data_IF_217262928275
#
_entry.id   IF_217262928275
#
_cell.length_a   1.000
_cell.length_b   1.000
_cell.length_c   1.000
_cell.angle_alpha   90.00
_cell.angle_beta   90.00
_cell.angle_gamma   90.00
#
_symmetry.space_group_name_H-M   'P 1'
#
loop_
_entity.id
_entity.type
_entity.pdbx_description
1 polymer ?
#
# COMPACT_ATOMS: atom_id res chain seq x y z
N UNK A 1 9.72 23.45 -29.96
CA UNK A 1 9.35 23.18 -28.19
C UNK A 1 7.99 23.85 -28.07
N UNK A 2 7.03 23.14 -27.90
CA UNK A 2 5.43 23.63 -27.41
C UNK A 2 5.31 23.91 -26.00
N UNK A 3 5.43 25.44 -25.99
CA UNK A 3 5.24 26.12 -24.93
C UNK A 3 3.81 25.42 -24.23
N UNK A 4 4.36 24.81 -22.76
CA UNK A 4 3.27 24.25 -21.98
C UNK A 4 2.89 25.23 -20.90
N UNK A 5 1.85 26.02 -20.87
CA UNK A 5 1.68 27.02 -19.64
C UNK A 5 1.13 26.78 -18.70
N UNK A 6 1.75 26.12 -17.02
CA UNK A 6 0.76 25.71 -16.21
C UNK A 6 -0.01 26.45 -15.67
N UNK A 7 -1.23 26.71 -15.48
CA UNK A 7 -1.87 27.61 -14.82
C UNK A 7 -1.68 27.44 -13.12
N UNK A 8 -1.52 28.48 -12.48
CA UNK A 8 -1.14 28.35 -11.06
C UNK A 8 -2.53 28.04 -10.76
N UNK A 9 -2.39 27.18 -9.77
CA UNK A 9 -3.19 26.64 -8.54
C UNK A 9 -4.17 27.36 -7.65
N UNK A 10 -4.07 28.58 -7.80
CA UNK A 10 -4.48 29.46 -7.18
C UNK A 10 -5.74 29.69 -7.76
N UNK A 11 -6.99 29.64 -6.52
CA UNK A 11 -8.48 29.92 -7.19
C UNK A 11 -8.79 31.19 -7.55
N UNK A 12 -9.04 31.75 -8.99
CA UNK A 12 -9.38 33.07 -9.29
C UNK A 12 -9.88 34.34 -8.21
N UNK A 13 -10.14 33.63 -7.22
CA UNK A 13 -11.15 34.38 -6.33
C UNK A 13 -9.97 34.90 -5.31
N UNK A 14 -8.66 34.33 -5.73
CA UNK A 14 -8.30 35.02 -4.30
C UNK A 14 -6.35 35.54 -4.96
N UNK A 15 -6.43 35.88 -6.18
CA UNK A 15 -5.81 37.08 -6.67
C UNK A 15 -6.61 38.50 -7.68
N UNK A 16 -5.68 39.30 -6.92
CA UNK A 16 -6.61 40.52 -7.32
C UNK A 16 -5.49 40.81 -8.47
N UNK A 17 -4.49 40.11 -8.61
CA UNK A 17 -3.32 40.78 -9.93
C UNK A 17 -3.90 40.09 -10.77
N UNK A 18 -4.54 38.46 -11.53
CA UNK A 18 -4.75 38.53 -12.44
C UNK A 18 -6.22 39.44 -13.41
N UNK A 19 -6.70 40.15 -12.03
CA UNK A 19 -7.31 41.07 -13.36
C UNK A 19 -7.03 42.04 -14.70
N UNK A 20 -5.37 42.29 -13.70
CA UNK A 20 -4.69 43.24 -15.07
C UNK A 20 -4.18 41.99 -16.28
N UNK A 21 -3.99 40.55 -16.28
CA UNK A 21 -3.69 39.94 -17.06
C UNK A 21 -4.69 39.70 -18.29
N UNK A 22 -5.77 40.25 -18.08
CA UNK A 22 -6.92 39.91 -19.28
C UNK A 22 -6.68 41.04 -19.94
N UNK A 23 -5.64 42.17 -19.83
CA UNK A 23 -5.60 42.80 -21.06
C UNK A 23 -4.16 42.47 -22.35
N UNK A 24 -3.83 40.77 -21.83
CA UNK A 24 -2.42 40.46 -22.92
C UNK A 24 -3.24 39.51 -23.98
N UNK A 25 -2.53 39.86 -24.95
CA UNK A 25 -2.74 39.69 -26.72
C UNK A 25 -3.16 38.12 -26.47
N UNK A 26 -3.99 38.22 -27.63
CA UNK A 26 -5.18 36.81 -28.28
C UNK A 26 -3.74 35.91 -29.19
N UNK A 27 -2.66 36.05 -28.26
CA UNK A 27 -2.06 34.77 -29.07
C UNK A 27 -1.48 33.65 -27.85
N UNK A 28 -1.68 33.83 -26.57
CA UNK A 28 -1.56 32.83 -25.50
C UNK A 28 -2.97 31.48 -25.60
N UNK A 29 -2.80 31.47 -26.99
CA UNK A 29 -3.31 29.79 -26.91
C UNK A 29 -2.79 28.77 -26.86
N UNK A 30 -2.67 28.73 -25.09
CA UNK A 30 -1.84 27.43 -24.58
C UNK A 30 -2.86 25.97 -24.67
N UNK A 31 -2.33 24.69 -25.32
CA UNK A 31 -2.93 23.78 -25.65
C UNK A 31 -3.44 23.27 -23.70
N UNK A 32 -4.88 22.94 -23.45
CA UNK A 32 -4.87 22.08 -22.77
C UNK A 32 -4.52 20.62 -22.29
N UNK A 33 -3.94 20.86 -21.19
CA UNK A 33 -3.66 19.83 -20.49
C UNK A 33 -4.35 18.71 -19.63
N UNK A 34 -4.78 17.62 -20.14
CA UNK A 34 -5.79 16.78 -19.06
C UNK A 34 -4.41 15.94 -18.30
N UNK A 35 -5.10 16.95 -16.74
CA UNK A 35 -4.00 16.15 -16.01
C UNK A 35 -5.17 15.16 -14.50
N UNK A 36 -4.51 14.80 -14.00
CA UNK A 36 -5.00 13.94 -13.05
C UNK A 36 -4.46 13.86 -11.72
N UNK A 37 -4.70 14.27 -10.19
CA UNK A 37 -3.51 13.96 -9.47
C UNK A 37 -4.80 12.68 -8.69
N UNK A 38 -3.37 11.85 -8.80
CA UNK A 38 -3.82 10.21 -7.70
C UNK A 38 -3.50 10.37 -6.38
N UNK A 39 -4.58 10.56 -5.40
CA UNK A 39 -3.77 10.48 -3.77
C UNK A 39 -4.76 8.87 -2.88
N UNK A 40 -4.19 8.92 -2.03
CA UNK A 40 -4.91 7.64 -0.80
C UNK A 40 -5.96 8.04 -0.24
N UNK A 41 -6.12 6.89 0.16
CA UNK A 41 -8.15 7.00 0.37
C UNK A 41 -7.87 7.95 1.99
N UNK A 42 -7.21 8.18 2.46
CA UNK A 42 -6.96 8.73 3.45
C UNK A 42 -6.93 10.18 2.81
N UNK A 43 -6.35 10.49 1.92
CA UNK A 43 -6.61 12.14 1.44
C UNK A 43 -7.81 12.35 0.61
N UNK A 44 -8.37 11.95 -0.02
CA UNK A 44 -9.45 11.97 -1.29
C UNK A 44 -10.91 11.26 -0.15
N UNK A 45 -11.02 10.68 0.81
CA UNK A 45 -12.18 10.14 1.52
C UNK A 45 -13.42 10.87 1.92
N UNK A 46 -14.23 11.29 1.33
CA UNK A 46 -15.50 12.49 1.85
C UNK A 46 -16.75 11.75 2.80
N UNK A 47 -16.04 10.38 2.48
CA UNK A 47 -17.62 9.60 3.94
C UNK A 47 -17.20 9.92 5.28
N UNK A 48 -17.84 11.04 6.00
CA UNK A 48 -17.21 11.46 7.38
C UNK A 48 -17.29 10.66 8.25
N UNK A 49 -17.92 9.04 8.17
CA UNK A 49 -17.79 7.98 9.27
C UNK A 49 -16.31 7.15 9.08
N UNK A 50 -16.02 7.41 7.60
CA UNK A 50 -14.59 6.50 7.18
C UNK A 50 -13.61 7.69 7.40
N UNK A 51 -13.46 9.16 6.83
CA UNK A 51 -12.48 10.03 6.95
C UNK A 51 -11.79 10.19 8.46
N UNK A 52 -12.99 10.06 9.66
CA UNK A 52 -13.05 10.02 11.20
C UNK A 52 -11.53 8.91 11.58
N UNK A 53 -11.70 8.08 11.06
CA UNK A 53 -10.67 7.06 11.75
C UNK A 53 -9.31 7.44 11.73
N UNK A 54 -8.69 6.97 12.54
CA UNK A 54 -7.14 7.96 12.87
C UNK A 54 -6.26 7.31 12.20
N UNK A 55 -5.99 5.77 11.68
CA UNK A 55 -4.90 5.54 10.76
C UNK A 55 -5.22 5.76 9.43
N UNK A 56 -4.28 5.54 8.42
CA UNK A 56 -4.40 4.92 6.84
C UNK A 56 -5.09 3.81 6.46
N UNK A 57 -4.66 2.79 7.48
CA UNK A 57 -5.42 1.42 6.95
C UNK A 57 -6.23 1.29 7.91
N UNK A 58 -6.67 1.73 8.46
CA UNK A 58 -8.25 1.77 9.66
C UNK A 58 -9.00 2.65 8.26
N UNK A 59 -8.97 3.25 7.93
CA UNK A 59 -9.67 4.16 6.71
C UNK A 59 -9.70 2.56 4.94
N UNK A 60 -8.46 2.27 4.80
CA UNK A 60 -8.26 2.06 4.03
C UNK A 60 -9.09 0.24 4.07
N UNK A 61 -9.21 -0.31 5.17
CA UNK A 61 -9.93 -1.66 5.63
C UNK A 61 -11.42 -1.24 5.57
N UNK A 62 -11.95 -0.15 6.58
CA UNK A 62 -13.09 0.04 6.32
C UNK A 62 -13.79 0.74 5.39
N UNK A 63 -13.01 1.33 4.49
CA UNK A 63 -13.73 1.39 3.08
C UNK A 63 -13.87 0.49 2.10
N UNK A 64 -13.04 -0.98 1.99
CA UNK A 64 -13.03 -2.15 1.48
C UNK A 64 -14.31 -2.33 2.33
N UNK A 65 -14.52 -2.59 3.49
CA UNK A 65 -15.47 -3.28 4.13
C UNK A 65 -16.78 -2.55 3.67
N UNK A 66 -17.50 -1.65 3.65
CA UNK A 66 -18.55 -1.27 3.52
C UNK A 66 -19.06 -1.34 2.16
N UNK A 67 -17.42 -1.51 1.34
CA UNK A 67 -18.04 -2.31 -0.43
C UNK A 67 -18.31 -4.17 -0.46
N UNK A 68 -18.40 -4.59 0.75
CA UNK A 68 -18.68 -6.30 0.36
C UNK A 68 -19.85 -6.42 -0.22
N UNK A 69 -19.82 -7.23 -1.15
CA UNK A 69 -21.46 -8.12 -1.13
C UNK A 69 -22.38 -8.27 -0.46
N UNK A 70 -21.75 -8.75 0.89
CA UNK A 70 -23.05 -9.51 1.99
C UNK A 70 -23.02 -7.90 2.55
N UNK A 71 -22.94 -6.56 2.45
CA UNK A 71 -23.04 -5.15 3.57
C UNK A 71 -24.43 -5.09 2.94
N UNK A 72 -25.41 -4.89 3.65
CA UNK A 72 -26.82 -4.45 3.31
C UNK A 72 -26.91 -2.89 3.04
N UNK A 73 -27.62 -2.47 1.73
CA UNK A 73 -27.74 -1.35 1.06
C UNK A 73 -27.31 0.20 1.73
N UNK A 74 -28.00 0.13 2.76
CA UNK A 74 -27.99 0.88 3.94
C UNK A 74 -26.84 1.16 4.93
N UNK A 75 -25.53 0.86 4.61
CA UNK A 75 -24.44 0.05 5.07
C UNK A 75 -23.32 0.97 4.28
N UNK A 76 -23.48 0.43 3.23
CA UNK A 76 -23.05 1.23 1.94
C UNK A 76 -22.38 2.22 1.73
N UNK A 77 -20.78 2.82 0.84
CA UNK A 77 -20.58 3.63 0.72
C UNK A 77 -21.33 4.31 -0.11
N UNK A 78 -22.45 5.72 0.45
CA UNK A 78 -22.95 6.40 -0.43
C UNK A 78 -22.77 7.41 -1.68
N UNK A 79 -21.05 7.30 -1.89
CA UNK A 79 -20.96 8.10 -2.56
C UNK A 79 -19.79 7.10 -3.51
N UNK A 80 -20.29 6.29 -3.88
CA UNK A 80 -19.22 5.26 -4.59
C UNK A 80 -19.48 4.87 -6.07
N UNK A 81 -18.80 5.13 -7.04
CA UNK A 81 -19.89 4.74 -8.19
C UNK A 81 -20.02 3.52 -8.75
N UNK A 82 -21.76 3.79 -9.15
CA UNK A 82 -22.33 3.02 -9.58
C UNK A 82 -22.56 2.71 -10.75
N UNK A 83 -23.59 2.06 -11.35
CA UNK A 83 -24.19 2.26 -12.47
C UNK A 83 -25.28 3.24 -12.72
N UNK A 84 -25.83 3.43 -11.69
CA UNK A 84 -27.06 4.56 -11.03
C UNK A 84 -26.64 5.87 -11.15
N UNK A 85 -25.44 6.18 -10.80
CA UNK A 85 -24.61 7.24 -10.85
C UNK A 85 -23.62 7.53 -11.61
N UNK A 86 -23.75 7.16 -12.89
CA UNK A 86 -22.74 7.55 -14.20
C UNK A 86 -22.60 8.86 -14.61
N UNK A 87 -23.87 9.44 -14.77
CA UNK A 87 -23.82 10.88 -14.85
C UNK A 87 -22.57 11.64 -14.31
N UNK A 88 -22.88 11.67 -12.87
CA UNK A 88 -22.07 12.23 -11.80
C UNK A 88 -20.73 12.12 -12.00
N UNK A 89 -20.37 10.72 -12.16
CA UNK A 89 -19.09 10.38 -12.32
C UNK A 89 -18.82 11.00 -13.52
N UNK A 90 -19.03 11.11 -14.87
CA UNK A 90 -18.96 11.68 -16.12
C UNK A 90 -18.65 13.34 -15.78
N UNK A 91 -19.67 13.69 -14.72
CA UNK A 91 -19.24 15.32 -14.79
C UNK A 91 -18.51 15.48 -13.89
N UNK A 92 -18.00 14.94 -12.88
CA UNK A 92 -16.51 14.44 -12.00
C UNK A 92 -15.34 14.41 -12.96
N UNK A 93 -15.50 13.69 -13.86
CA UNK A 93 -14.27 13.68 -14.80
C UNK A 93 -14.38 14.68 -15.60
N UNK A 94 -15.84 15.17 -16.51
CA UNK A 94 -15.21 16.67 -16.78
C UNK A 94 -14.66 18.02 -15.97
N UNK A 95 -14.91 18.04 -15.12
CA UNK A 95 -14.52 19.20 -14.48
C UNK A 95 -13.07 18.83 -14.31
N UNK A 96 -12.60 17.69 -13.50
CA UNK A 96 -11.44 16.89 -13.22
C UNK A 96 -10.22 17.30 -14.23
N UNK A 97 -10.65 17.00 -15.69
CA UNK A 97 -9.80 17.10 -16.62
C UNK A 97 -10.41 18.23 -17.97
N UNK A 98 -11.31 19.45 -17.02
CA UNK A 98 -11.25 20.72 -17.77
C UNK A 98 -10.22 21.75 -17.24
N UNK A 99 -9.89 21.44 -16.04
CA UNK A 99 -8.84 22.09 -15.64
C UNK A 99 -7.55 21.77 -14.98
N UNK A 100 -6.37 22.09 -14.53
CA UNK A 100 -5.16 21.57 -13.59
C UNK A 100 -5.97 21.42 -12.06
N UNK A 101 -5.95 20.75 -11.48
CA UNK A 101 -7.01 20.72 -10.51
C UNK A 101 -5.59 19.65 -9.41
N UNK A 102 -5.52 20.38 -8.05
CA UNK A 102 -4.66 19.93 -6.80
C UNK A 102 -5.28 19.17 -5.81
N UNK A 103 -4.66 18.17 -5.53
CA UNK A 103 -5.24 16.96 -4.55
C UNK A 103 -6.23 17.22 -3.75
N UNK A 104 -5.99 18.71 -3.29
CA UNK A 104 -6.69 19.21 -2.30
C UNK A 104 -8.35 19.98 -2.87
N UNK A 105 -8.38 20.12 -3.94
CA UNK A 105 -9.47 20.42 -4.84
C UNK A 105 -10.20 19.15 -4.66
N UNK A 106 -9.94 17.85 -5.03
CA UNK A 106 -11.14 16.64 -5.51
C UNK A 106 -11.84 17.02 -4.82
N UNK A 107 -11.56 16.87 -3.09
CA UNK A 107 -12.59 15.91 -2.12
C UNK A 107 -13.44 17.05 -2.08
N UNK A 108 -13.24 18.82 -2.10
CA UNK A 108 -14.85 19.26 -2.03
C UNK A 108 -15.49 19.39 -3.20
N UNK A 109 -15.05 19.25 -4.61
CA UNK A 109 -15.33 18.51 -5.84
C UNK A 109 -16.34 17.10 -5.50
N UNK A 110 -15.68 16.47 -5.06
CA UNK A 110 -16.70 15.39 -4.91
C UNK A 110 -17.97 15.33 -3.77
N UNK A 111 -17.54 16.43 -2.70
CA UNK A 111 -18.46 16.42 -1.83
C UNK A 111 -19.92 17.42 -2.48
N UNK A 112 -19.38 18.48 -3.43
CA UNK A 112 -20.75 19.12 -4.49
C UNK A 112 -21.12 18.04 -5.45
N UNK A 113 -20.65 17.16 -5.91
CA UNK A 113 -21.44 16.42 -6.89
C UNK A 113 -21.94 15.14 -5.97
N UNK A 114 -21.91 14.95 -4.42
CA UNK A 114 -22.24 13.51 -4.16
C UNK A 114 -21.36 12.35 -4.72
N UNK A 115 -19.72 12.72 -5.18
CA UNK A 115 -19.36 11.15 -5.52
C UNK A 115 -17.79 10.99 -5.01
N UNK A 116 -17.59 9.60 -5.07
CA UNK A 116 -16.47 9.28 -3.89
C UNK A 116 -15.21 10.10 -5.29
N UNK A 117 -14.30 10.91 -4.89
CA UNK A 117 -13.04 11.62 -5.31
C UNK A 117 -12.08 10.91 -5.69
N UNK A 118 -11.56 9.65 -5.06
CA UNK A 118 -10.66 8.63 -4.90
C UNK A 118 -11.23 7.60 -6.32
N UNK A 119 -12.50 7.43 -6.45
CA UNK A 119 -13.11 6.12 -7.43
C UNK A 119 -13.32 6.76 -8.67
N UNK A 120 -13.85 8.51 -8.56
CA UNK A 120 -14.08 8.80 -9.50
C UNK A 120 -12.62 9.52 -10.51
N UNK A 121 -11.46 9.77 -9.86
CA UNK A 121 -10.48 10.13 -10.20
C UNK A 121 -9.72 8.94 -11.08
N UNK A 122 -10.03 7.56 -10.56
CA UNK A 122 -9.51 6.26 -11.06
C UNK A 122 -10.23 6.07 -12.74
N UNK A 123 -11.54 5.99 -12.28
CA UNK A 123 -11.99 6.22 -13.78
C UNK A 123 -11.69 7.13 -15.06
N UNK A 124 -11.18 8.59 -14.93
CA UNK A 124 -10.50 8.58 -15.86
C UNK A 124 -9.52 8.15 -16.14
N UNK A 125 -8.63 7.57 -15.50
CA UNK A 125 -7.49 6.43 -15.88
C UNK A 125 -7.79 5.97 -16.56
N UNK A 126 -9.08 4.81 -16.36
CA UNK A 126 -9.50 4.06 -17.16
C UNK A 126 -9.70 4.39 -18.92
N UNK A 127 -10.77 5.53 -19.06
CA UNK A 127 -10.61 6.78 -20.01
C UNK A 127 -9.47 6.47 -20.83
N UNK A 128 -8.64 6.15 -20.59
CA UNK A 128 -7.40 6.81 -21.53
C UNK A 128 -7.57 8.61 -21.79
N UNK A 129 -8.30 9.41 -20.97
CA UNK A 129 -8.58 10.85 -21.38
C UNK A 129 -7.57 11.88 -20.36
N UNK A 130 -6.41 11.18 -19.78
CA UNK A 130 -4.97 11.85 -19.04
C UNK A 130 -4.01 11.98 -19.89
N UNK A 131 -3.60 12.84 -19.92
CA UNK A 131 -2.16 12.95 -20.41
C UNK A 131 -0.72 13.11 -19.14
N UNK A 132 -1.24 13.86 -18.05
CA UNK A 132 -0.43 14.34 -17.13
C UNK A 132 -1.04 13.28 -16.34
N UNK A 133 -0.19 12.34 -15.51
CA UNK A 133 -0.57 11.80 -13.74
C UNK A 133 0.56 12.30 -12.92
N UNK A 134 -0.52 12.98 -12.12
CA UNK A 134 0.65 12.89 -10.83
C UNK A 134 0.07 11.84 -9.16
N UNK A 135 1.60 11.40 -9.02
CA UNK A 135 1.16 10.38 -8.22
C UNK A 135 2.09 9.75 -6.82
N UNK A 136 1.54 9.68 -5.96
CA UNK A 136 3.24 9.37 -5.13
C UNK A 136 3.97 7.98 -4.94
N UNK A 137 5.05 8.31 -4.86
CA UNK A 137 6.03 6.79 -5.14
C UNK A 137 5.63 5.65 -4.84
N UNK A 138 5.05 5.50 -4.06
CA UNK A 138 4.44 3.76 -3.83
C UNK A 138 3.41 3.08 -4.82
N UNK A 139 2.43 4.48 -5.63
CA UNK A 139 1.46 3.56 -6.70
C UNK A 139 2.44 3.66 -7.90
N UNK A 140 3.58 4.45 -8.17
CA UNK A 140 4.85 4.14 -9.27
C UNK A 140 5.39 3.13 -9.25
N UNK A 141 6.23 2.67 -8.04
CA UNK A 141 7.26 1.64 -7.57
C UNK A 141 6.63 0.45 -7.06
N UNK A 142 5.03 -0.23 -6.68
CA UNK A 142 4.55 -1.21 -7.18
C UNK A 142 3.96 -1.33 -7.93
N UNK A 143 4.28 -2.52 -8.50
CA UNK A 143 3.59 -2.95 -9.98
C UNK A 143 2.01 -3.49 -9.91
N UNK A 144 1.56 -4.08 -8.23
CA UNK A 144 0.63 -4.10 -8.43
C UNK A 144 -0.59 -3.34 -8.26
N UNK A 145 0.33 -2.09 -7.43
CA UNK A 145 -0.32 -0.52 -7.57
C UNK A 145 -0.81 0.17 -9.26
N UNK A 146 0.13 -0.39 -10.05
CA UNK A 146 -0.09 0.48 -11.45
C UNK A 146 -1.00 -0.30 -11.88
N UNK A 147 -0.74 -1.47 -12.06
CA UNK A 147 -1.92 -2.77 -12.46
C UNK A 147 -3.63 -2.47 -11.93
N UNK A 148 -3.42 -2.37 -11.07
CA UNK A 148 -4.95 -1.99 -10.33
C UNK A 148 -5.16 -0.56 -10.94
N UNK A 149 -4.42 0.36 -11.15
CA UNK A 149 -4.51 1.71 -12.13
C UNK A 149 -4.60 1.67 -13.09
N UNK A 150 -4.68 0.44 -13.91
CA UNK A 150 -4.34 0.61 -15.51
C UNK A 150 -3.38 1.34 -16.04
N UNK A 151 -2.33 1.65 -15.35
CA UNK A 151 -0.88 2.79 -15.29
C UNK A 151 0.15 1.88 -16.30
N UNK A 152 0.45 2.53 -17.28
CA UNK A 152 1.64 1.42 -17.79
C UNK A 152 2.77 2.66 -18.14
N UNK A 153 3.78 1.87 -17.52
CA UNK A 153 5.31 2.82 -17.73
C UNK A 153 5.39 3.08 -19.54
N UNK A 154 5.18 1.67 -20.31
CA UNK A 154 5.23 1.37 -21.77
C UNK A 154 5.00 2.84 -22.44
N UNK A 155 6.06 3.56 -23.16
CA UNK A 155 5.97 4.39 -23.92
C UNK A 155 5.89 5.92 -23.35
N UNK A 156 5.54 6.15 -21.68
CA UNK A 156 5.41 6.86 -20.87
C UNK A 156 7.07 7.84 -20.62
N UNK A 157 6.72 9.39 -20.23
CA UNK A 157 7.77 10.17 -19.46
C UNK A 157 7.86 9.61 -17.74
N UNK A 158 8.23 9.58 -17.39
CA UNK A 158 8.44 9.36 -15.94
C UNK A 158 9.49 10.67 -15.55
N UNK A 159 8.88 11.31 -14.90
CA UNK A 159 8.94 12.30 -14.14
C UNK A 159 9.36 12.02 -12.38
N UNK A 160 10.43 12.02 -11.97
CA UNK A 160 10.22 11.83 -10.31
C UNK A 160 10.79 13.36 -9.69
N UNK A 161 10.08 13.83 -8.92
CA UNK A 161 10.29 14.90 -8.41
C UNK A 161 10.91 14.41 -7.12
N UNK A 162 11.61 15.54 -6.43
CA UNK A 162 12.72 15.35 -5.35
C UNK A 162 13.25 13.69 -5.44
N UNK A 163 14.16 13.67 -6.31
CA UNK A 163 14.49 12.28 -6.81
C UNK A 163 15.73 11.88 -5.15
N UNK A 164 16.21 12.81 -4.93
CA UNK A 164 17.09 12.51 -3.45
C UNK A 164 16.49 11.36 -2.50
N UNK A 165 14.61 11.62 -2.49
CA UNK A 165 13.91 10.63 -1.99
C UNK A 165 13.66 9.10 -2.36
N UNK A 166 14.05 9.11 -3.59
CA UNK A 166 13.48 7.63 -4.59
C UNK A 166 13.94 6.65 -3.76
N UNK A 167 15.75 6.50 -3.68
CA UNK A 167 16.26 5.06 -3.31
C UNK A 167 15.37 4.96 -1.39
N UNK A 168 15.58 5.79 -0.62
CA UNK A 168 14.52 5.36 0.63
C UNK A 168 13.26 5.30 0.19
N UNK A 169 12.70 5.65 -0.69
CA UNK A 169 11.37 4.92 -0.80
C UNK A 169 11.35 3.92 -1.26
N UNK A 170 12.21 3.49 -2.03
CA UNK A 170 12.20 1.72 -2.61
C UNK A 170 12.57 0.88 -1.26
N UNK A 171 13.21 1.08 -0.36
CA UNK A 171 14.45 0.48 0.34
C UNK A 171 12.79 0.37 1.30
N UNK A 172 12.27 1.60 1.78
CA UNK A 172 10.73 1.60 2.86
C UNK A 172 9.99 0.65 2.37
N UNK A 173 9.98 0.68 0.73
CA UNK A 173 8.58 -0.26 0.30
C UNK A 173 8.54 -1.44 0.24
N UNK A 174 10.04 -1.95 -0.17
CA UNK A 174 10.55 -3.43 -0.17
C UNK A 174 11.12 -4.00 1.27
N UNK A 175 11.01 -3.08 2.74
CA UNK A 175 11.47 -3.64 3.59
C UNK A 175 10.85 -3.90 4.59
N UNK A 176 10.61 -5.32 5.09
CA UNK A 176 9.60 -5.41 6.36
C UNK A 176 9.78 -5.48 7.87
N UNK A 177 8.98 -5.11 8.22
CA UNK A 177 9.25 -5.30 10.26
C UNK A 177 7.93 -6.32 10.72
N UNK A 178 8.35 -7.23 11.70
CA UNK A 178 7.70 -8.13 12.21
C UNK A 178 7.93 -8.02 13.68
N UNK A 179 6.83 -8.12 14.46
CA UNK A 179 7.65 -7.92 16.40
C UNK A 179 7.03 -9.66 16.89
N UNK A 180 7.88 -9.79 17.91
CA UNK A 180 7.67 -11.29 18.46
C UNK A 180 6.00 -10.69 19.15
N UNK A 181 5.89 -9.85 19.77
CA UNK A 181 4.21 -9.41 20.01
C UNK A 181 3.54 -9.80 18.99
N UNK A 182 3.88 -9.73 17.51
CA UNK A 182 2.71 -9.62 16.32
C UNK A 182 2.89 -11.26 16.16
N UNK A 183 3.80 -11.67 16.41
CA UNK A 183 3.96 -13.34 16.08
C UNK A 183 3.16 -13.97 17.13
N UNK A 184 3.42 -13.60 17.90
CA UNK A 184 2.51 -14.71 19.16
C UNK A 184 1.48 -14.36 18.51
N UNK A 185 0.55 -12.97 18.94
CA UNK A 185 -0.96 -12.48 18.65
C UNK A 185 -1.67 -13.91 17.44
N UNK A 186 -0.76 -13.57 15.87
CA UNK A 186 -0.76 -13.92 14.65
C UNK A 186 -0.90 -15.80 15.45
N UNK A 187 0.31 -15.91 16.22
CA UNK A 187 0.00 -17.60 16.26
C UNK A 187 -1.28 -18.52 17.08
N UNK A 188 -1.37 -17.18 18.04
CA UNK A 188 -2.45 -17.31 19.10
C UNK A 188 -3.78 -17.75 18.05
N UNK A 189 -4.34 -16.31 17.78
CA UNK A 189 -5.41 -16.11 16.34
C UNK A 189 -5.80 -17.07 15.46
N UNK A 190 -4.91 -18.31 14.88
CA UNK A 190 -4.50 -19.13 13.35
C UNK A 190 -4.87 -19.82 14.31
N UNK A 191 -4.17 -20.07 15.28
CA UNK A 191 -4.28 -21.79 16.63
C UNK A 191 -5.78 -21.69 16.79
N UNK A 192 -6.66 -20.76 17.21
CA UNK A 192 -7.99 -20.74 17.90
C UNK A 192 -8.68 -21.03 16.33
N UNK A 193 -8.57 -20.06 15.18
CA UNK A 193 -9.14 -20.76 14.08
C UNK A 193 -9.19 -21.90 13.45
N UNK A 194 -7.89 -22.20 13.41
CA UNK A 194 -7.43 -24.18 13.10
C UNK A 194 -8.43 -24.63 14.29
N UNK A 195 -8.37 -24.61 15.18
CA UNK A 195 -9.59 -25.51 16.23
C UNK A 195 -10.64 -25.31 15.98
N UNK A 196 -11.17 -24.12 16.12
CA UNK A 196 -12.48 -23.88 15.85
C UNK A 196 -13.13 -24.33 14.46
N UNK A 197 -12.52 -24.45 13.58
CA UNK A 197 -12.71 -24.95 12.25
C UNK A 197 -12.14 -26.09 11.48
N UNK A 198 -11.48 -26.84 12.44
CA UNK A 198 -10.92 -28.25 12.20
C UNK A 198 -11.77 -29.31 11.43
N UNK A 199 -13.08 -29.36 11.91
CA UNK A 199 -14.29 -30.13 11.20
C UNK A 199 -14.81 -29.65 9.94
N UNK A 200 -14.69 -28.77 9.77
CA UNK A 200 -15.17 -27.76 8.09
C UNK A 200 -14.04 -27.59 7.04
N UNK A 201 -12.83 -27.35 7.49
CA UNK A 201 -11.81 -27.08 6.68
C UNK A 201 -11.11 -28.01 5.62
N UNK A 202 -11.42 -27.76 4.24
CA UNK A 202 -10.71 -29.05 3.74
C UNK A 202 -9.31 -29.43 3.95
N UNK A 203 -8.93 -30.71 3.37
CA UNK A 203 -7.63 -31.52 3.50
C UNK A 203 -6.66 -30.41 2.89
N UNK A 204 -6.72 -29.89 2.24
CA UNK A 204 -5.73 -29.21 1.47
C UNK A 204 -5.58 -27.94 2.37
N UNK A 205 -6.35 -27.33 3.07
CA UNK A 205 -6.64 -26.12 3.82
C UNK A 205 -5.93 -26.41 5.43
N UNK A 206 -6.16 -27.32 5.68
CA UNK A 206 -5.77 -27.84 6.90
C UNK A 206 -4.11 -28.05 7.05
N UNK A 207 -3.76 -28.30 5.94
CA UNK A 207 -2.45 -28.80 5.83
C UNK A 207 -2.02 -27.13 5.41
N UNK A 208 -2.12 -26.18 4.80
CA UNK A 208 -1.68 -25.08 4.77
C UNK A 208 -1.62 -24.15 5.81
N UNK A 209 -2.66 -24.29 6.91
CA UNK A 209 -2.81 -24.08 7.87
C UNK A 209 -1.39 -24.25 9.33
N UNK A 210 -1.94 -25.70 8.68
CA UNK A 210 -0.90 -26.36 9.50
C UNK A 210 0.63 -26.05 9.32
N UNK A 211 1.32 -25.89 8.27
CA UNK A 211 2.65 -25.37 7.64
C UNK A 211 2.73 -23.79 8.58
N UNK A 212 1.72 -22.68 8.13
CA UNK A 212 1.72 -21.57 8.85
C UNK A 212 1.70 -21.86 10.29
N UNK A 213 1.45 -22.13 10.75
CA UNK A 213 1.23 -22.28 12.38
C UNK A 213 2.80 -23.10 12.90
N UNK A 214 3.14 -24.07 11.90
CA UNK A 214 4.60 -24.58 12.37
C UNK A 214 5.15 -23.12 11.65
N UNK A 215 5.15 -22.77 10.80
CA UNK A 215 6.22 -21.23 10.45
C UNK A 215 6.43 -20.35 11.48
N UNK A 216 5.29 -19.77 11.43
CA UNK A 216 4.96 -18.67 12.73
C UNK A 216 5.58 -19.47 14.14
N UNK A 217 5.72 -20.63 14.23
CA UNK A 217 5.56 -21.05 16.00
C UNK A 217 7.05 -20.76 15.85
N UNK A 218 7.89 -21.37 14.92
CA UNK A 218 9.50 -21.28 14.59
C UNK A 218 10.06 -20.15 14.95
N UNK A 219 9.26 -18.99 13.90
CA UNK A 219 9.87 -17.26 14.11
C UNK A 219 9.82 -16.86 15.15
N UNK A 220 8.72 -17.44 16.24
CA UNK A 220 8.29 -16.79 17.76
C UNK A 220 9.24 -17.28 18.27
N UNK A 221 9.41 -18.93 18.44
CA UNK A 221 10.63 -19.76 19.20
C UNK A 221 12.51 -18.86 18.88
N UNK A 222 12.20 -18.56 17.93
CA UNK A 222 13.86 -17.70 17.36
C UNK A 222 13.78 -16.62 18.00
N UNK A 223 13.06 -15.94 17.82
CA UNK A 223 12.90 -14.57 18.40
C UNK A 223 12.68 -14.48 19.88
N UNK A 224 12.15 -15.60 20.70
CA UNK A 224 12.11 -15.76 22.08
C UNK A 224 13.66 -16.16 22.26
N UNK A 225 14.44 -16.86 21.64
CA UNK A 225 15.75 -16.87 22.09
C UNK A 225 16.54 -15.73 21.97
N UNK A 226 16.68 -15.25 20.16
CA UNK A 226 17.18 -13.83 20.39
C UNK A 226 16.99 -12.79 21.46
N UNK A 227 15.73 -12.53 22.28
CA UNK A 227 15.81 -11.73 23.01
C UNK A 227 16.77 -12.05 24.70
N UNK A 228 16.67 -13.34 24.69
CA UNK A 228 17.10 -13.56 25.55
C UNK A 228 19.58 -13.40 25.48
N UNK A 229 19.61 -13.26 24.07
CA UNK A 229 20.66 -12.86 23.53
C UNK A 229 21.02 -11.52 24.72
N UNK A 230 22.58 -11.16 24.78
CA UNK A 230 22.86 -9.93 25.43
C UNK A 230 23.32 -8.96 24.08
N UNK A 231 23.25 -9.33 22.73
CA UNK A 231 22.99 -8.47 21.68
C UNK A 231 22.16 -7.70 21.18
N UNK A 232 21.99 -6.09 21.09
CA UNK A 232 21.18 -5.62 21.26
C UNK A 232 20.25 -5.59 18.87
N UNK A 233 21.55 -6.49 18.42
CA UNK A 233 21.08 -6.83 17.28
C UNK A 233 21.79 -7.98 16.16
N UNK A 234 21.20 -8.47 15.72
CA UNK A 234 22.32 -9.15 14.18
C UNK A 234 21.52 -9.68 13.55
N UNK A 235 22.37 -9.67 12.48
CA UNK A 235 22.25 -10.79 10.87
C UNK A 235 21.70 -12.14 11.10
N UNK A 236 20.85 -12.49 10.38
CA UNK A 236 20.21 -13.37 10.43
C UNK A 236 19.94 -14.27 8.79
N UNK A 237 20.16 -15.73 8.76
CA UNK A 237 20.09 -16.28 8.21
C UNK A 237 18.71 -17.16 8.16
N UNK A 238 18.20 -17.13 6.84
CA UNK A 238 16.55 -17.93 6.95
C UNK A 238 16.87 -19.37 7.40
N UNK A 239 17.68 -20.22 7.46
CA UNK A 239 18.20 -20.94 7.99
C UNK A 239 18.52 -21.09 9.42
N UNK A 240 18.69 -19.98 10.41
CA UNK A 240 18.37 -19.27 11.15
C UNK A 240 17.07 -19.50 11.74
N UNK A 241 15.96 -19.27 11.05
CA UNK A 241 14.45 -18.89 11.59
C UNK A 241 13.68 -19.97 11.63
N UNK A 242 14.03 -21.07 10.14
CA UNK A 242 13.87 -22.07 9.68
C UNK A 242 14.32 -23.26 10.36
N UNK A 243 15.42 -23.05 10.99
CA UNK A 243 16.24 -24.49 11.65
C UNK A 243 16.62 -24.60 12.65
N UNK A 244 16.02 -23.14 13.67
CA UNK A 244 16.50 -23.36 14.92
C UNK A 244 15.21 -24.16 15.68
N UNK A 245 14.20 -25.02 15.21
CA UNK A 245 13.01 -25.60 16.18
C UNK A 245 13.88 -26.91 16.62
N UNK A 246 14.14 -27.34 17.61
CA UNK A 246 14.73 -28.32 18.43
C UNK A 246 13.80 -29.68 17.87
N UNK A 247 14.18 -30.61 17.00
CA UNK A 247 13.60 -31.39 16.60
C UNK A 247 12.02 -32.27 16.22
N UNK A 248 11.36 -30.98 15.24
CA UNK A 248 10.71 -31.41 14.50
C UNK A 248 10.65 -31.12 12.64
N UNK A 249 11.52 -31.95 12.28
CA UNK A 249 11.89 -31.86 10.48
C UNK A 249 10.62 -32.10 9.87
N UNK A 250 10.80 -30.31 8.73
CA UNK A 250 9.67 -30.02 7.93
C UNK A 250 8.99 -29.20 7.28
N UNK A 251 10.22 -27.99 7.73
CA UNK A 251 9.41 -26.37 8.03
C UNK A 251 10.29 -26.33 6.45
N UNK A 252 11.86 -26.73 6.41
CA UNK A 252 12.71 -26.79 5.10
C UNK A 252 11.58 -27.47 4.06
N UNK A 253 10.48 -28.30 4.35
CA UNK A 253 9.55 -28.72 3.05
C UNK A 253 8.35 -27.68 2.79
N UNK A 254 8.33 -26.43 3.90
CA UNK A 254 7.38 -25.81 3.83
C UNK A 254 7.51 -24.70 2.49
N UNK A 255 6.88 -24.49 1.32
CA UNK A 255 7.00 -23.49 0.37
C UNK A 255 6.27 -22.59 0.75
N UNK A 256 7.26 -21.49 0.95
CA UNK A 256 6.67 -20.12 1.03
C UNK A 256 5.70 -19.11 0.14
N UNK A 257 6.21 -19.32 -1.05
CA UNK A 257 5.36 -19.24 -2.31
C UNK A 257 3.95 -19.97 -2.08
N UNK A 258 3.52 -20.82 -2.89
CA UNK A 258 2.59 -21.99 -2.26
C UNK A 258 1.71 -20.80 -1.08
N UNK A 259 1.99 -20.80 0.32
CA UNK A 259 1.71 -20.55 1.22
C UNK A 259 1.10 -18.99 1.03
N UNK A 260 1.81 -18.19 0.83
CA UNK A 260 2.03 -16.68 0.58
C UNK A 260 0.65 -16.94 -0.65
N UNK A 261 0.52 -17.63 -1.76
CA UNK A 261 -0.90 -17.54 -2.69
C UNK A 261 -1.31 -18.17 -2.23
N UNK A 262 -1.48 -19.34 -1.29
CA UNK A 262 -3.16 -19.57 -0.85
C UNK A 262 -3.65 -18.41 0.56
N UNK A 263 -2.70 -17.64 1.06
CA UNK A 263 -3.14 -16.37 2.16
C UNK A 263 -3.42 -15.36 1.18
N UNK A 264 -3.47 -15.18 0.07
CA UNK A 264 -3.70 -14.02 -0.66
C UNK A 264 -5.29 -14.47 -1.06
N UNK A 265 -5.05 -15.66 -1.92
CA UNK A 265 -6.67 -16.47 -2.43
C UNK A 265 -8.12 -16.38 -1.42
N UNK A 266 -7.47 -17.37 -0.06
CA UNK A 266 -8.05 -17.70 0.75
C UNK A 266 -8.44 -16.30 1.67
N UNK A 267 -8.10 -15.35 1.46
CA UNK A 267 -8.19 -14.02 2.24
C UNK A 267 -8.64 -14.37 4.12
N UNK A 268 -7.57 -15.61 4.46
CA UNK A 268 -7.41 -15.91 5.51
C UNK A 268 -7.52 -14.93 6.65
N UNK A 269 -5.83 -14.26 6.14
CA UNK A 269 -6.06 -12.86 7.53
C UNK A 269 -7.54 -12.03 7.89
N UNK A 270 -7.86 -11.94 7.21
CA UNK A 270 -9.63 -11.49 7.11
C UNK A 270 -10.68 -12.53 8.24
N UNK A 271 -10.21 -13.68 7.43
CA UNK A 271 -11.45 -14.52 8.04
C UNK A 271 -10.87 -15.28 9.51
N UNK A 272 -9.71 -15.20 9.73
CA UNK A 272 -9.04 -15.09 11.18
C UNK A 272 -9.20 -14.40 12.08
N UNK A 273 -9.19 -12.81 11.55
CA UNK A 273 -9.13 -11.66 12.37
C UNK A 273 -11.18 -11.15 12.47
N UNK A 274 -11.65 -11.33 11.38
CA UNK A 274 -13.43 -11.53 11.70
C UNK A 274 -13.76 -12.35 12.84
N UNK A 275 -13.10 -13.85 12.79
CA UNK A 275 -13.38 -14.51 13.35
C UNK A 275 -13.58 -14.03 15.07
N UNK A 276 -12.13 -14.02 15.44
CA UNK A 276 -11.37 -13.28 16.87
C UNK A 276 -12.59 -11.69 17.43
N UNK A 277 -13.02 -10.89 16.51
CA UNK A 277 -13.68 -9.54 16.61
C UNK A 277 -14.83 -10.33 16.85
N UNK A 278 -15.44 -11.19 16.17
CA UNK A 278 -17.12 -11.61 16.88
C UNK A 278 -16.86 -12.50 17.67
N UNK A 279 -15.88 -13.54 18.37
CA UNK A 279 -15.85 -13.99 19.28
C UNK A 279 -15.63 -12.57 20.77
N UNK A 280 -14.95 -11.86 20.72
CA UNK A 280 -14.48 -10.78 21.33
C UNK A 280 -15.77 -10.18 21.73
N UNK A 281 -16.99 -9.77 20.40
CA UNK A 281 -18.28 -9.06 20.73
C UNK A 281 -19.32 -10.31 21.78
N UNK A 282 -18.60 -11.16 21.83
CA UNK A 282 -20.06 -12.40 22.01
C UNK A 282 -19.30 -13.09 23.61
N UNK A 283 -18.08 -12.59 23.76
CA UNK A 283 -17.65 -12.83 25.28
C UNK A 283 -17.83 -11.13 26.02
N UNK A 284 -17.86 -10.36 25.75
CA UNK A 284 -17.83 -8.90 26.35
C UNK A 284 -19.26 -7.90 26.27
N UNK A 285 -20.28 -9.01 27.04
CA UNK A 285 -22.10 -8.73 26.30
C UNK A 285 -22.51 -7.62 26.35
N UNK A 286 -23.03 -7.13 24.69
CA UNK A 286 -23.92 -5.93 25.16
C UNK A 286 -23.79 -4.81 26.21
N UNK A 287 -22.87 -4.17 26.16
CA UNK A 287 -22.77 -2.88 26.93
C UNK A 287 -22.35 -1.74 26.45
N UNK A 288 -22.79 -0.97 26.02
CA UNK A 288 -22.70 0.10 24.71
C UNK A 288 -21.27 1.24 24.76
N UNK A 289 -20.58 1.40 24.16
CA UNK A 289 -19.57 2.70 24.36
C UNK A 289 -18.00 2.21 24.45
N UNK A 290 -17.89 0.84 24.55
CA UNK A 290 -16.66 0.60 24.26
C UNK A 290 -15.88 0.50 23.06
N UNK A 291 -14.67 1.64 23.15
CA UNK A 291 -14.20 2.28 21.85
C UNK A 291 -14.07 0.75 20.58
N UNK A 292 -14.64 0.61 19.52
CA UNK A 292 -14.32 0.05 18.81
C UNK A 292 -12.66 -0.03 18.76
N UNK A 293 -11.73 -1.24 19.17
CA UNK A 293 -10.73 -1.21 18.76
C UNK A 293 -10.22 -0.90 17.04
N UNK A 294 -9.98 0.43 16.84
CA UNK A 294 -9.95 0.61 15.55
C UNK A 294 -9.59 0.17 14.36
N UNK A 295 -10.16 -0.62 13.52
CA UNK A 295 -9.84 -1.63 12.26
C UNK A 295 -8.81 -1.59 12.20
N UNK A 296 -7.59 -2.32 12.61
CA UNK A 296 -6.33 -2.19 12.45
C UNK A 296 -5.99 -2.97 11.24
N UNK A 297 -4.69 -3.32 10.94
CA UNK A 297 -4.47 -4.29 10.55
C UNK A 297 -4.52 -5.47 10.56
N UNK A 298 -5.37 -6.40 10.42
CA UNK A 298 -5.31 -7.62 10.67
C UNK A 298 -3.99 -8.15 11.04
N UNK A 299 -3.26 -8.81 12.02
CA UNK A 299 -1.82 -9.36 12.54
C UNK A 299 -1.24 -10.25 11.45
N UNK A 300 -1.86 -11.46 11.15
CA UNK A 300 -1.77 -12.07 10.24
C UNK A 300 -1.37 -11.29 9.18
N UNK A 301 -1.50 -10.18 8.33
CA UNK A 301 -0.83 -9.49 7.13
C UNK A 301 0.70 -9.30 7.79
N UNK A 302 1.03 -8.55 8.58
CA UNK A 302 2.43 -8.78 8.98
C UNK A 302 3.04 -9.45 8.38
N UNK A 303 2.88 -10.92 9.15
CA UNK A 303 3.16 -12.20 8.75
C UNK A 303 3.14 -12.32 7.19
N UNK A 304 2.27 -12.17 6.37
CA UNK A 304 2.33 -12.45 5.33
C UNK A 304 2.87 -11.27 4.06
N UNK A 305 3.46 -10.46 5.26
CA UNK A 305 4.44 -9.69 4.03
C UNK A 305 5.71 -9.86 4.09
N UNK A 306 5.72 -10.65 5.48
CA UNK A 306 7.34 -11.87 5.77
C UNK A 306 7.49 -12.77 4.99
N UNK A 307 6.59 -13.22 4.30
CA UNK A 307 6.91 -14.67 4.14
C UNK A 307 7.37 -14.61 2.63
N UNK A 308 7.57 -13.27 1.61
CA UNK A 308 8.04 -13.47 0.44
C UNK A 308 9.36 -12.74 0.94
N UNK A 309 9.85 -11.75 1.57
CA UNK A 309 11.38 -11.63 1.88
C UNK A 309 11.80 -13.02 2.80
N UNK A 310 10.95 -13.94 3.46
CA UNK A 310 11.79 -15.59 3.51
C UNK A 310 12.15 -16.03 2.42
N UNK A 311 12.08 -15.96 0.96
CA UNK A 311 11.86 -16.30 -0.13
C UNK A 311 13.27 -15.88 -0.57
N UNK A 312 13.57 -14.48 -0.81
CA UNK A 312 14.40 -13.84 -1.32
C UNK A 312 15.47 -14.10 -0.96
N UNK A 313 16.52 -14.94 -2.39
CA UNK A 313 17.68 -15.10 -2.17
C UNK A 313 18.81 -13.71 -1.62
N UNK A 314 19.87 -14.45 -0.63
CA UNK A 314 20.56 -13.66 0.41
C UNK A 314 20.94 -12.01 -0.44
N UNK A 315 20.92 -12.23 -1.98
CA UNK A 315 21.59 -11.04 -2.77
C UNK A 315 20.69 -9.85 -3.04
N UNK A 316 19.69 -9.51 -2.89
CA UNK A 316 18.99 -8.25 -2.82
C UNK A 316 18.68 -7.84 -1.78
N UNK A 317 18.59 -9.06 -0.12
CA UNK A 317 18.48 -7.84 0.89
C UNK A 317 18.81 -8.81 2.15
N UNK A 318 19.00 -7.93 3.19
CA UNK A 318 19.45 -8.80 4.55
C UNK A 318 18.25 -9.21 5.66
N UNK A 319 17.89 -10.27 5.96
CA UNK A 319 17.17 -10.38 7.45
C UNK A 319 18.40 -9.96 8.49
N UNK A 320 17.67 -9.07 9.70
CA UNK A 320 18.06 -9.37 11.06
C UNK A 320 16.83 -8.76 12.14
N UNK A 321 17.62 -9.09 13.34
CA UNK A 321 16.43 -8.79 14.28
C UNK A 321 17.21 -7.49 14.95
N UNK A 322 16.33 -6.73 15.80
CA UNK A 322 16.86 -5.80 16.47
C UNK A 322 15.67 -5.75 17.59
N UNK A 323 16.43 -5.16 19.12
CA UNK A 323 15.67 -5.37 20.04
C UNK A 323 15.67 -3.73 20.47
N UNK A 324 14.00 -3.48 19.81
CA UNK A 324 13.22 -1.41 19.94
C UNK A 324 11.80 -1.50 21.17
N UNK A 325 12.26 -0.77 22.18
CA UNK A 325 11.32 -0.31 23.08
C UNK A 325 10.55 -1.70 23.88
N UNK A 326 11.74 -2.51 24.63
CA UNK A 326 11.27 -3.91 25.24
C UNK A 326 10.57 -5.31 24.41
N UNK A 327 10.71 -5.05 22.96
CA UNK A 327 10.04 -5.83 22.26
C UNK A 327 11.19 -6.09 21.27
N UNK A 328 11.55 -7.63 20.84
CA UNK A 328 12.52 -7.99 19.28
C UNK A 328 11.37 -8.06 18.25
N UNK A 329 11.85 -7.45 17.36
CA UNK A 329 11.48 -7.24 16.12
C UNK A 329 12.22 -8.46 14.84
N UNK A 330 11.82 -8.80 14.23
CA UNK A 330 13.00 -9.22 12.39
C UNK A 330 11.74 -7.93 11.90
N UNK A 331 13.24 -8.39 10.98
CA UNK A 331 13.24 -6.82 9.71
C UNK A 331 14.18 -7.38 8.79
N UNK A 332 13.30 -7.78 7.51
CA UNK A 332 14.21 -7.25 6.10
C UNK A 332 14.43 -6.06 5.35
N UNK A 333 15.39 -6.01 5.18
CA UNK A 333 15.90 -4.43 4.66
C UNK A 333 16.55 -5.19 2.97
N UNK A 334 15.63 -4.40 1.99
CA UNK A 334 16.37 -4.39 0.48
C UNK A 334 17.49 -3.67 0.79
N UNK A 335 18.44 -4.45 0.03
CA UNK A 335 19.87 -3.64 0.18
C UNK A 335 19.94 -3.01 -1.43
N UNK A 336 19.80 -3.62 -2.37
CA UNK A 336 20.26 -3.26 -3.57
C UNK A 336 18.48 -3.10 -4.15
N UNK A 337 17.87 -1.58 -4.66
CA UNK A 337 16.88 -1.19 -5.00
C UNK A 337 16.96 -1.06 -6.64
N UNK A 338 18.39 -1.51 -7.51
CA UNK A 338 18.00 -1.70 -8.66
C UNK A 338 17.45 -2.50 -9.44
N UNK A 339 16.82 -3.70 -8.82
CA UNK A 339 16.18 -4.61 -9.56
C UNK A 339 14.48 -4.61 -9.62
N UNK A 340 14.14 -3.46 -8.80
CA UNK A 340 12.99 -2.93 -8.33
C UNK A 340 12.41 -1.72 -9.03
N UNK A 341 13.69 -1.18 -9.32
CA UNK A 341 13.63 -0.01 -10.03
C UNK A 341 13.83 0.06 -11.97
N UNK A 342 14.32 -1.00 -11.92
CA UNK A 342 15.12 -1.61 -13.46
C UNK A 342 13.54 -1.75 -14.21
N UNK A 343 12.61 -2.46 -14.00
CA UNK A 343 11.36 -2.61 -14.66
C UNK A 343 11.34 -1.45 -15.21
N UNK A 344 10.79 -0.58 -14.57
CA UNK A 344 10.22 0.77 -14.99
C UNK A 344 11.02 1.86 -15.75
N UNK A 345 12.54 1.57 -15.27
CA UNK A 345 13.77 2.38 -16.48
C UNK A 345 13.43 1.90 -18.03
N UNK A 346 13.47 0.48 -18.21
CA UNK A 346 13.47 -0.23 -19.30
C UNK A 346 11.94 -0.16 -20.02
N UNK A 347 10.77 -0.22 -19.36
CA UNK A 347 9.56 0.16 -20.04
C UNK A 347 9.32 0.96 -20.14
N UNK A 348 9.41 2.10 -19.50
CA UNK A 348 9.75 4.00 -20.10
C UNK A 348 10.50 4.31 -21.07
N UNK A 349 9.81 5.26 -21.53
CA UNK A 349 10.49 5.93 -22.94
C UNK A 349 11.66 6.57 -22.26
N UNK A 350 11.73 7.82 -21.48
CA UNK A 350 12.31 8.25 -20.27
C UNK A 350 11.84 8.55 -19.08
N UNK A 351 13.14 8.78 -18.46
CA UNK A 351 13.22 9.02 -16.95
C UNK A 351 13.47 9.87 -16.54
N UNK A 352 13.04 10.83 -15.75
CA UNK A 352 13.85 12.13 -15.84
C UNK A 352 13.81 12.20 -14.24
N UNK A 353 15.01 12.32 -13.50
CA UNK A 353 15.32 12.66 -12.28
C UNK A 353 15.06 14.42 -12.05
N UNK A 354 14.42 14.47 -11.04
CA UNK A 354 14.34 16.18 -10.62
C UNK A 354 14.46 16.30 -9.14
N UNK A 355 15.45 17.14 -8.58
CA UNK A 355 15.30 17.19 -7.46
C UNK A 355 16.28 18.52 -6.94
N UNK A 356 16.07 19.13 -6.12
CA UNK A 356 16.81 20.30 -5.33
C UNK A 356 18.20 19.82 -4.81
N UNK A 357 18.42 19.11 -4.12
CA UNK A 357 19.48 18.42 -3.23
C UNK A 357 19.98 17.52 -4.03
N UNK A 358 20.39 16.94 -4.98
CA UNK A 358 20.52 15.98 -5.55
C UNK A 358 22.48 15.22 -5.57
N UNK A 359 23.24 16.43 -4.58
CA UNK A 359 24.31 16.68 -4.76
C UNK A 359 24.94 15.69 -3.61
N UNK A 360 25.67 14.66 -3.99
CA UNK A 360 26.07 13.94 -5.61
C UNK A 360 25.93 13.26 -5.98
N UNK A 361 25.50 13.23 -7.72
CA UNK A 361 24.50 12.83 -8.28
C UNK A 361 24.76 11.26 -8.65
N UNK A 362 25.95 11.38 -8.07
CA UNK A 362 26.90 9.86 -8.17
C UNK A 362 26.61 9.06 -7.71
N UNK A 363 25.48 9.17 -6.25
CA UNK A 363 25.42 8.08 -5.52
C UNK A 363 23.75 7.52 -6.19
N UNK A 364 22.99 8.51 -7.29
CA UNK A 364 21.89 7.84 -8.01
C UNK A 364 22.38 7.49 -9.01
N UNK A 365 22.71 7.72 -10.12
CA UNK A 365 23.20 7.13 -11.31
C UNK A 365 24.78 7.17 -11.17
N UNK A 366 25.12 5.59 -11.56
CA UNK A 366 26.31 5.42 -11.99
C UNK A 366 26.43 6.02 -13.35
N UNK A 367 27.47 6.81 -13.82
CA UNK A 367 27.93 6.85 -15.25
C UNK A 367 28.32 5.18 -15.89
N UNK A 368 27.84 5.29 -16.94
CA UNK A 368 28.07 3.41 -17.58
C UNK A 368 30.07 3.48 -17.62
N UNK A 369 30.52 4.83 -18.02
CA UNK A 369 31.85 4.50 -17.90
C UNK A 369 32.65 3.67 -16.50
N UNK A 370 31.94 3.44 -15.41
CA UNK A 370 32.41 3.36 -14.18
C UNK A 370 31.68 1.83 -13.90
N UNK A 371 31.28 1.17 -15.24
CA UNK A 371 30.87 -0.16 -14.85
C UNK A 371 32.02 -0.85 -15.17
N UNK A 372 32.98 -1.14 -14.66
CA UNK A 372 34.27 -1.75 -15.06
C UNK A 372 34.19 -3.26 -13.89
#
# INVERSE_FOLDING_TARGET
>A
MRRVIPISSIPPDLDDNLREEKKGNPQDEGEWIKHTPLASRKTLCINPFVRSLSSATAINERCLEIQRPNVAAEHKCPYLPTKDNELKTSQFQDHLLARVNDIEGLPPLGTKMAICPYYASRTAMRASATEVVTLPYPLLLQQSAREALNLSAKNSVIVIDEAHNLVDAIVNIHSVTVSLSQLRTALAQITTYARRFKSRLKGRNREYIAQLIRLVGCMVSFLDAAGQDDRPDAELTVQDILGGGKGKGGVDMINPHKLGMYLRESKLARKVDGYIEHTATQANGDDGGGKKADGGMPVLFHVQSFLLPLMDPSDEGRLFYEKVGGDVQMKYLLLDPTSRFKELVEDARAVILAGGTMEPVRTLVVPENDRS
#
